data_IF_461512182503
#
_entry.id   IF_461512182503
#
_cell.length_a   1.000
_cell.length_b   1.000
_cell.length_c   1.000
_cell.angle_alpha   90.00
_cell.angle_beta   90.00
_cell.angle_gamma   90.00
#
_symmetry.space_group_name_H-M   'P 1'
#
loop_
_entity.id
_entity.type
_entity.pdbx_description
1 polymer ?
#
# COMPACT_ATOMS: atom_id res chain seq x y z
N UNK A 1 87.77 61.34 38.38
CA UNK A 1 88.26 59.95 37.61
C UNK A 1 86.88 59.32 37.23
N UNK A 2 87.18 58.43 36.55
CA UNK A 2 85.76 57.08 35.85
C UNK A 2 84.73 57.24 36.84
N UNK A 3 83.67 56.83 36.29
CA UNK A 3 83.21 56.84 34.81
C UNK A 3 82.12 56.04 34.73
N UNK A 4 81.10 56.09 33.78
CA UNK A 4 80.71 55.33 32.81
C UNK A 4 79.65 53.85 33.74
N UNK A 5 78.42 54.01 34.09
CA UNK A 5 77.92 52.89 34.04
C UNK A 5 76.26 53.07 33.21
N UNK A 6 76.13 53.02 32.35
CA UNK A 6 74.74 52.87 31.24
C UNK A 6 73.45 53.42 31.92
N UNK A 7 73.36 54.53 31.53
CA UNK A 7 72.19 54.94 30.74
C UNK A 7 71.69 54.08 29.28
N UNK A 8 70.89 52.58 29.86
CA UNK A 8 70.54 51.84 29.09
C UNK A 8 69.95 51.10 29.64
N UNK A 9 69.21 51.24 30.60
CA UNK A 9 67.90 49.79 30.74
C UNK A 9 66.70 50.74 31.00
N UNK A 10 66.82 51.69 30.15
CA UNK A 10 65.03 51.95 29.29
C UNK A 10 64.54 50.40 28.10
N UNK A 11 64.12 49.87 28.96
CA UNK A 11 63.05 49.46 28.60
C UNK A 11 62.33 47.96 29.66
N UNK A 12 61.99 48.44 30.47
CA UNK A 12 61.53 47.68 31.65
C UNK A 12 60.31 48.23 32.69
N UNK A 13 60.01 49.42 32.39
CA UNK A 13 58.65 50.39 32.79
C UNK A 13 57.44 50.11 31.49
N UNK A 14 56.57 50.29 32.58
CA UNK A 14 54.99 50.00 31.51
C UNK A 14 54.97 48.55 30.85
N UNK A 15 55.46 47.80 31.31
CA UNK A 15 54.06 46.03 30.89
C UNK A 15 54.10 45.47 31.89
N UNK A 16 53.67 46.22 33.21
CA UNK A 16 53.14 45.19 34.29
C UNK A 16 51.36 45.65 33.82
N UNK A 17 50.95 44.52 33.62
CA UNK A 17 49.39 44.49 33.92
C UNK A 17 49.29 44.34 32.73
N UNK A 18 49.09 43.75 31.97
CA UNK A 18 47.50 43.61 30.91
C UNK A 18 47.37 42.34 30.98
N UNK A 19 47.32 41.59 31.77
CA UNK A 19 46.30 40.71 32.19
C UNK A 19 45.16 40.94 32.88
N UNK A 20 44.31 42.11 32.53
CA UNK A 20 43.23 42.13 33.00
C UNK A 20 42.55 43.31 32.34
N UNK A 21 42.02 43.04 30.90
CA UNK A 21 41.16 43.56 30.81
C UNK A 21 39.34 42.72 30.72
N UNK A 22 38.85 42.54 31.33
CA UNK A 22 37.65 41.23 30.68
C UNK A 22 37.09 41.66 29.39
N UNK A 23 36.99 40.25 28.87
CA UNK A 23 36.08 40.40 27.37
C UNK A 23 35.08 40.50 28.67
N UNK A 24 34.15 41.39 28.04
CA UNK A 24 32.80 41.64 28.11
C UNK A 24 32.33 40.70 26.75
N UNK A 25 32.18 39.55 27.24
CA UNK A 25 31.19 38.43 27.28
C UNK A 25 29.78 39.25 28.37
N UNK A 26 29.01 39.35 26.90
CA UNK A 26 27.59 40.09 27.87
C UNK A 26 27.65 38.71 28.70
N UNK A 27 27.42 39.68 30.58
CA UNK A 27 27.16 38.78 31.27
C UNK A 27 25.68 39.04 30.94
N UNK A 28 25.23 38.28 30.74
CA UNK A 28 23.59 38.52 30.48
C UNK A 28 23.60 37.97 32.08
N UNK A 29 22.55 38.98 32.68
CA UNK A 29 22.20 38.64 34.31
C UNK A 29 22.23 37.41 34.83
N UNK A 30 22.85 36.83 35.91
CA UNK A 30 22.29 35.40 35.57
C UNK A 30 20.82 35.51 35.41
N UNK A 31 20.02 35.99 36.32
CA UNK A 31 18.04 36.06 36.13
C UNK A 31 17.99 36.09 34.50
N UNK A 32 18.30 36.12 33.79
CA UNK A 32 18.05 36.08 32.00
C UNK A 32 18.17 34.49 31.83
N UNK A 33 19.60 34.35 31.81
CA UNK A 33 19.60 32.93 31.91
C UNK A 33 18.74 31.93 32.58
N UNK A 34 18.20 31.97 33.74
CA UNK A 34 17.18 31.27 34.55
C UNK A 34 15.66 31.52 34.10
N UNK A 35 15.69 32.81 33.21
CA UNK A 35 14.23 32.97 33.05
C UNK A 35 14.25 32.31 31.30
N UNK A 36 15.72 32.42 30.69
CA UNK A 36 15.11 31.85 29.68
C UNK A 36 15.20 29.97 29.59
N UNK A 37 15.96 29.69 30.63
CA UNK A 37 15.96 28.68 30.86
C UNK A 37 14.58 27.81 31.28
N UNK A 38 13.61 28.77 32.23
CA UNK A 38 12.08 28.43 32.66
C UNK A 38 11.28 28.43 31.35
N UNK A 39 11.66 29.45 30.22
CA UNK A 39 10.74 29.78 29.29
C UNK A 39 11.10 28.55 28.10
N UNK A 40 12.22 27.89 28.07
CA UNK A 40 12.47 26.49 27.70
C UNK A 40 12.10 25.18 27.80
N UNK A 41 12.14 25.27 29.55
CA UNK A 41 11.24 23.94 30.39
C UNK A 41 9.51 24.11 30.36
N UNK A 42 8.92 25.43 29.94
CA UNK A 42 7.47 25.64 29.94
C UNK A 42 7.50 25.51 28.20
N UNK A 43 8.07 25.84 27.74
CA UNK A 43 8.02 25.65 26.32
C UNK A 43 8.23 23.71 25.60
N UNK A 44 8.56 23.18 26.71
CA UNK A 44 9.32 21.83 26.26
C UNK A 44 7.88 21.00 26.90
N UNK A 45 7.52 21.64 28.36
CA UNK A 45 5.89 20.96 28.73
C UNK A 45 5.01 21.17 28.04
N UNK A 46 4.89 22.38 27.51
CA UNK A 46 3.68 22.87 26.43
C UNK A 46 4.01 22.05 25.48
N UNK A 47 4.69 21.70 24.74
CA UNK A 47 4.84 20.63 23.37
C UNK A 47 4.89 19.43 24.02
N UNK A 48 5.47 19.08 25.03
CA UNK A 48 5.29 17.57 25.53
C UNK A 48 3.78 17.05 25.97
N UNK A 49 2.86 18.52 26.40
CA UNK A 49 1.36 17.90 26.51
C UNK A 49 0.68 18.43 25.73
N UNK A 50 0.64 19.51 24.96
CA UNK A 50 -0.30 19.81 23.76
C UNK A 50 0.08 19.11 22.49
N UNK A 51 1.51 18.63 21.93
CA UNK A 51 1.95 18.06 20.78
C UNK A 51 1.33 17.01 20.60
N UNK A 52 1.50 16.62 19.48
CA UNK A 52 0.80 15.51 18.45
C UNK A 52 1.95 14.45 18.00
N UNK A 53 2.20 13.33 18.50
CA UNK A 53 3.30 12.88 17.31
C UNK A 53 1.99 11.61 16.82
N UNK A 54 2.03 11.49 15.40
CA UNK A 54 1.51 10.64 14.16
C UNK A 54 1.96 9.62 14.31
N UNK A 55 1.78 8.18 14.91
CA UNK A 55 2.55 7.19 14.77
C UNK A 55 1.89 6.31 13.22
N UNK A 56 2.84 6.10 12.06
CA UNK A 56 2.58 5.65 11.12
C UNK A 56 2.91 4.17 10.36
N UNK A 57 2.82 3.81 9.92
CA UNK A 57 3.33 2.42 9.26
C UNK A 57 3.30 2.13 7.89
N UNK A 58 4.18 1.58 7.11
CA UNK A 58 4.30 1.54 5.94
C UNK A 58 3.76 0.05 5.40
N UNK A 59 3.71 0.16 4.08
CA UNK A 59 3.67 -1.11 3.93
C UNK A 59 3.12 -1.09 2.14
N UNK A 60 4.08 -2.37 1.21
CA UNK A 60 3.86 -3.05 0.26
C UNK A 60 2.82 -3.20 -0.57
N UNK A 61 1.61 -2.65 -1.46
CA UNK A 61 0.56 -2.70 -1.84
C UNK A 61 0.22 -2.86 -3.46
N UNK A 62 -0.95 -2.97 -3.65
CA UNK A 62 -1.49 -3.35 -5.18
C UNK A 62 -2.99 -2.86 -5.24
N UNK A 63 -3.20 -1.68 -5.79
CA UNK A 63 -4.83 -1.45 -6.08
C UNK A 63 -4.63 -2.06 -6.89
N UNK A 64 -6.49 -3.02 -6.53
CA UNK A 64 -7.22 -3.93 -7.01
C UNK A 64 -8.93 -3.60 -7.50
N UNK A 65 -9.50 -4.16 -8.38
CA UNK A 65 -10.86 -3.52 -8.50
C UNK A 65 -11.29 -4.71 -7.40
N UNK A 66 -12.40 -5.08 -7.12
CA UNK A 66 -13.59 -5.68 -6.13
C UNK A 66 -14.91 -5.74 -6.89
N UNK A 67 -14.73 -6.80 -7.37
CA UNK A 67 -14.79 -8.14 -6.97
C UNK A 67 -13.68 -8.44 -7.75
N UNK A 68 -12.89 -9.58 -7.20
CA UNK A 68 -11.86 -10.29 -8.03
C UNK A 68 -12.54 -11.06 -9.19
N UNK A 69 -11.64 -11.01 -10.13
CA UNK A 69 -11.94 -12.22 -11.60
C UNK A 69 -12.19 -13.18 -11.26
N UNK A 70 -13.45 -14.09 -11.44
CA UNK A 70 -13.63 -15.20 -11.39
C UNK A 70 -13.59 -16.41 -12.58
N UNK A 71 -12.44 -17.08 -12.49
CA UNK A 71 -12.64 -18.24 -13.38
C UNK A 71 -13.30 -19.11 -13.67
N UNK A 72 -13.87 -19.38 -14.69
CA UNK A 72 -14.99 -20.38 -15.03
C UNK A 72 -14.16 -21.47 -15.19
N UNK A 73 -14.16 -22.95 -14.55
CA UNK A 73 -13.40 -24.07 -14.81
C UNK A 73 -14.45 -24.78 -15.09
N UNK A 74 -13.72 -26.09 -16.28
CA UNK A 74 -14.66 -27.13 -16.34
C UNK A 74 -15.57 -28.30 -15.33
N UNK A 75 -16.93 -28.34 -15.13
CA UNK A 75 -16.91 -29.18 -13.98
C UNK A 75 -17.18 -30.69 -14.30
N UNK A 76 -16.88 -31.29 -15.70
CA UNK A 76 -16.69 -32.64 -16.42
C UNK A 76 -16.01 -32.79 -17.29
N UNK A 77 -15.17 -33.78 -17.31
CA UNK A 77 -14.15 -34.12 -18.28
C UNK A 77 -15.23 -34.51 -19.61
N UNK A 78 -14.36 -33.84 -21.12
CA UNK A 78 -15.17 -33.89 -22.00
C UNK A 78 -14.33 -33.31 -23.03
N UNK A 79 -14.98 -33.24 -24.09
CA UNK A 79 -14.77 -32.02 -25.34
C UNK A 79 -15.69 -30.81 -25.56
N UNK A 80 -14.51 -30.07 -25.99
CA UNK A 80 -15.02 -28.54 -25.81
C UNK A 80 -16.14 -28.24 -27.43
N UNK A 81 -17.66 -28.66 -27.13
CA UNK A 81 -18.37 -28.31 -28.45
C UNK A 81 -18.22 -27.33 -29.01
N UNK A 82 -18.66 -26.24 -27.49
CA UNK A 82 -18.62 -24.68 -28.24
C UNK A 82 -17.84 -23.82 -27.47
N UNK A 83 -16.55 -23.25 -27.91
CA UNK A 83 -15.84 -22.30 -27.35
C UNK A 83 -16.28 -21.33 -26.63
N UNK A 84 -15.48 -20.87 -25.70
CA UNK A 84 -15.65 -19.53 -24.85
C UNK A 84 -15.86 -18.50 -25.54
N UNK A 85 -16.54 -17.62 -25.45
CA UNK A 85 -16.78 -16.03 -26.06
C UNK A 85 -15.22 -15.62 -26.48
N UNK A 86 -14.78 -14.49 -27.28
CA UNK A 86 -13.60 -14.21 -27.37
C UNK A 86 -13.25 -12.95 -26.26
N UNK A 87 -11.70 -12.86 -26.00
CA UNK A 87 -11.94 -11.88 -25.03
C UNK A 87 -12.17 -10.23 -25.39
N UNK A 88 -12.71 -9.18 -24.16
CA UNK A 88 -13.51 -8.21 -24.10
C UNK A 88 -14.77 -8.25 -24.68
N UNK A 89 -15.81 -9.45 -24.84
CA UNK A 89 -17.38 -10.18 -24.79
C UNK A 89 -17.86 -9.78 -23.22
N UNK A 90 -19.25 -9.43 -23.43
CA UNK A 90 -19.50 -8.78 -21.96
C UNK A 90 -20.46 -10.12 -22.27
N UNK A 91 -20.85 -10.52 -20.61
CA UNK A 91 -21.06 -11.55 -20.37
C UNK A 91 -22.01 -11.48 -18.61
N UNK A 92 -23.69 -12.03 -19.60
CA UNK A 92 -24.82 -11.96 -18.20
C UNK A 92 -24.59 -13.17 -17.38
N UNK A 93 -24.65 -12.98 -15.72
CA UNK A 93 -24.74 -13.89 -15.44
C UNK A 93 -26.10 -15.06 -15.35
N UNK A 94 -25.04 -16.63 -15.31
CA UNK A 94 -25.80 -17.52 -15.87
C UNK A 94 -25.76 -17.42 -17.33
N UNK A 95 -25.35 -16.54 -18.56
CA UNK A 95 -25.27 -16.81 -19.65
C UNK A 95 -23.60 -18.07 -19.81
N UNK A 96 -24.54 -18.62 -20.89
CA UNK A 96 -23.77 -20.23 -21.74
C UNK A 96 -22.49 -19.89 -21.86
N UNK A 97 -21.19 -20.30 -21.44
CA UNK A 97 -19.69 -19.75 -21.49
C UNK A 97 -19.16 -20.47 -22.83
N UNK A 98 -19.50 -21.96 -21.64
CA UNK A 98 -19.02 -23.24 -22.21
C UNK A 98 -19.70 -24.51 -22.73
N UNK A 99 -19.64 -25.14 -23.49
CA UNK A 99 -20.42 -26.29 -23.75
C UNK A 99 -19.51 -27.61 -24.42
N UNK A 100 -19.89 -28.07 -22.90
CA UNK A 100 -18.76 -29.71 -23.00
C UNK A 100 -19.62 -30.86 -23.50
N UNK A 101 -19.20 -31.75 -24.44
CA UNK A 101 -19.55 -33.49 -24.97
C UNK A 101 -18.70 -34.08 -23.72
N UNK A 102 -19.91 -34.81 -23.21
CA UNK A 102 -19.19 -36.27 -22.48
C UNK A 102 -19.52 -37.27 -23.29
N UNK A 103 -19.75 -37.07 -24.20
CA UNK A 103 -19.76 -38.74 -25.20
C UNK A 103 -18.22 -38.29 -26.04
N UNK A 104 -17.79 -39.69 -25.31
CA UNK A 104 -16.62 -40.02 -26.29
C UNK A 104 -16.74 -40.62 -28.00
N UNK A 105 -15.91 -39.49 -28.56
CA UNK A 105 -16.01 -39.46 -30.05
C UNK A 105 -15.93 -40.77 -30.89
N UNK A 106 -15.77 -42.10 -30.27
CA UNK A 106 -15.79 -43.48 -30.42
C UNK A 106 -16.74 -43.90 -29.89
N UNK A 107 -18.22 -44.12 -28.98
CA UNK A 107 -19.04 -44.46 -28.86
C UNK A 107 -20.16 -44.61 -29.83
N UNK A 108 -20.84 -45.51 -30.78
CA UNK A 108 -22.02 -45.51 -31.09
C UNK A 108 -23.15 -44.86 -30.50
N UNK A 109 -23.57 -43.66 -30.69
CA UNK A 109 -25.06 -43.30 -29.92
C UNK A 109 -25.55 -44.59 -30.59
N UNK A 110 -26.51 -45.34 -29.18
CA UNK A 110 -27.65 -46.82 -29.31
C UNK A 110 -28.97 -45.89 -29.87
N UNK A 111 -29.31 -46.42 -30.89
CA UNK A 111 -31.12 -45.99 -31.33
C UNK A 111 -31.82 -46.23 -30.09
N UNK A 112 -32.04 -44.88 -29.57
CA UNK A 112 -32.89 -44.42 -28.36
C UNK A 112 -32.72 -43.75 -27.49
N UNK A 113 -31.59 -43.30 -27.57
CA UNK A 113 -31.17 -42.52 -26.36
C UNK A 113 -31.43 -40.74 -26.79
N UNK A 114 -32.04 -40.22 -25.65
CA UNK A 114 -32.71 -38.88 -25.91
C UNK A 114 -31.86 -38.05 -26.41
N UNK A 115 -31.81 -37.31 -27.16
CA UNK A 115 -30.85 -35.73 -27.87
C UNK A 115 -30.45 -34.86 -26.83
N UNK A 116 -29.44 -35.32 -26.57
CA UNK A 116 -28.54 -34.01 -25.54
C UNK A 116 -28.49 -34.67 -24.19
N UNK A 117 -28.33 -35.82 -23.87
CA UNK A 117 -28.13 -36.64 -22.43
C UNK A 117 -26.67 -36.57 -22.10
N UNK A 118 -25.49 -35.75 -22.89
CA UNK A 118 -24.03 -36.12 -22.47
C UNK A 118 -23.58 -34.57 -22.55
N UNK A 119 -24.29 -33.52 -22.84
CA UNK A 119 -24.09 -31.55 -22.97
C UNK A 119 -24.13 -31.48 -21.71
N UNK A 120 -22.82 -31.08 -21.17
CA UNK A 120 -22.69 -29.99 -19.93
C UNK A 120 -22.25 -28.64 -20.34
N UNK A 121 -23.55 -27.90 -19.65
CA UNK A 121 -23.43 -26.37 -20.23
C UNK A 121 -22.88 -25.97 -18.58
N UNK A 122 -22.01 -25.35 -19.32
CA UNK A 122 -20.49 -24.14 -18.55
C UNK A 122 -21.12 -22.48 -18.32
N UNK A 123 -21.78 -22.31 -17.14
CA UNK A 123 -22.50 -20.82 -17.15
C UNK A 123 -21.63 -19.76 -16.49
N UNK A 124 -21.59 -18.63 -17.26
CA UNK A 124 -20.99 -17.73 -16.24
C UNK A 124 -21.86 -17.60 -14.56
N UNK A 125 -20.78 -17.96 -13.54
CA UNK A 125 -21.28 -17.54 -12.50
C UNK A 125 -21.66 -15.62 -11.75
N UNK A 126 -21.00 -14.74 -12.52
CA UNK A 126 -21.02 -14.02 -12.51
C UNK A 126 -21.09 -13.06 -13.85
N UNK A 127 -21.84 -11.40 -13.92
CA UNK A 127 -22.30 -10.96 -14.79
C UNK A 127 -20.59 -10.08 -15.05
N UNK A 128 -20.08 -10.02 -16.23
CA UNK A 128 -18.62 -9.33 -16.24
C UNK A 128 -17.97 -9.22 -17.77
N UNK A 129 -16.90 -8.96 -17.94
CA UNK A 129 -15.99 -9.25 -18.96
C UNK A 129 -14.99 -10.43 -19.23
N UNK A 130 -15.19 -10.98 -20.34
CA UNK A 130 -14.39 -12.03 -20.76
C UNK A 130 -12.92 -11.68 -20.68
N UNK A 131 -12.21 -11.17 -19.76
CA UNK A 131 -10.82 -11.15 -19.82
C UNK A 131 -9.59 -12.15 -20.34
N UNK A 132 -9.75 -13.53 -19.75
CA UNK A 132 -9.30 -14.52 -20.31
C UNK A 132 -9.81 -15.74 -21.05
N UNK A 133 -9.55 -16.30 -21.93
CA UNK A 133 -10.01 -17.24 -23.12
C UNK A 133 -9.42 -18.85 -22.72
N UNK A 134 -9.39 -19.75 -21.78
CA UNK A 134 -8.78 -21.47 -22.22
C UNK A 134 -9.52 -21.81 -23.56
N UNK A 135 -9.16 -23.11 -23.39
CA UNK A 135 -8.99 -23.90 -24.57
C UNK A 135 -10.05 -24.25 -25.35
N UNK A 136 -10.04 -24.27 -26.59
CA UNK A 136 -10.54 -23.57 -28.13
C UNK A 136 -11.35 -24.62 -28.26
N UNK A 137 -12.44 -24.79 -29.51
CA UNK A 137 -13.43 -25.49 -29.87
C UNK A 137 -12.15 -26.91 -30.32
N UNK A 138 -13.10 -28.17 -29.55
CA UNK A 138 -12.10 -29.71 -29.90
C UNK A 138 -11.44 -29.51 -29.14
N UNK A 139 -10.74 -28.83 -28.36
CA UNK A 139 -10.50 -29.41 -27.13
C UNK A 139 -10.84 -30.59 -26.15
N UNK A 140 -9.78 -31.55 -25.92
CA UNK A 140 -10.65 -32.08 -24.27
C UNK A 140 -9.93 -32.09 -23.04
N UNK A 141 -11.19 -31.24 -22.25
CA UNK A 141 -10.79 -30.69 -21.27
C UNK A 141 -10.71 -31.40 -19.90
N UNK A 142 -10.23 -31.87 -19.04
CA UNK A 142 -10.48 -32.47 -17.58
C UNK A 142 -11.67 -31.71 -16.99
N UNK A 143 -12.05 -31.89 -15.56
CA UNK A 143 -12.99 -31.40 -15.09
C UNK A 143 -11.72 -30.23 -13.85
N UNK A 144 -11.86 -29.07 -13.68
CA UNK A 144 -11.08 -28.22 -13.02
C UNK A 144 -10.37 -27.37 -14.17
N UNK A 145 -10.35 -27.63 -15.33
CA UNK A 145 -9.55 -27.08 -16.23
C UNK A 145 -10.18 -25.38 -16.77
N UNK A 146 -8.97 -24.47 -16.67
CA UNK A 146 -9.75 -23.31 -16.89
C UNK A 146 -10.11 -22.69 -18.07
N UNK A 147 -11.67 -22.64 -18.25
CA UNK A 147 -12.20 -22.20 -19.31
C UNK A 147 -12.63 -21.03 -19.91
N UNK A 148 -12.64 -20.10 -19.00
CA UNK A 148 -12.80 -18.30 -19.38
C UNK A 148 -12.64 -18.01 -17.85
N UNK A 149 -11.93 -16.69 -18.00
CA UNK A 149 -11.85 -15.65 -16.96
C UNK A 149 -12.68 -14.35 -17.20
N UNK A 150 -13.49 -14.56 -16.19
CA UNK A 150 -14.60 -13.19 -16.32
C UNK A 150 -14.68 -12.48 -15.44
N UNK A 151 -14.36 -10.83 -15.54
CA UNK A 151 -13.52 -9.54 -14.60
C UNK A 151 -14.94 -9.07 -14.88
N UNK A 152 -15.43 -9.06 -12.94
CA UNK A 152 -17.29 -7.82 -12.99
C UNK A 152 -16.52 -6.56 -13.62
N UNK A 153 -17.67 -6.11 -13.99
CA UNK A 153 -18.21 -4.80 -14.61
C UNK A 153 -18.25 -3.91 -12.84
N UNK A 154 -17.04 -3.45 -12.27
CA UNK A 154 -17.17 -2.89 -11.20
C UNK A 154 -16.23 -1.87 -11.65
N UNK A 155 -16.29 -0.48 -11.21
CA UNK A 155 -15.72 1.10 -10.98
C UNK A 155 -14.90 0.56 -9.30
N UNK A 156 -15.47 0.01 -8.11
CA UNK A 156 -14.23 0.04 -7.11
C UNK A 156 -13.55 -0.67 -7.21
N UNK A 157 -12.48 0.22 -6.83
CA UNK A 157 -11.28 -0.33 -6.31
C UNK A 157 -10.86 -0.75 -4.92
N UNK A 158 -10.11 -1.29 -4.47
CA UNK A 158 -9.37 -1.36 -3.10
C UNK A 158 -8.40 -1.41 -3.29
N UNK A 159 -7.25 -0.97 -2.16
CA UNK A 159 -6.06 -1.14 -1.81
C UNK A 159 -5.58 -2.11 -1.02
N UNK A 160 -5.12 -3.37 -1.86
CA UNK A 160 -4.33 -4.68 -0.93
C UNK A 160 -3.14 -3.91 0.03
N UNK A 161 -2.70 -3.54 1.38
CA UNK A 161 -1.30 -3.11 1.90
C UNK A 161 -1.13 -4.32 2.93
N UNK A 162 0.22 -5.15 2.50
CA UNK A 162 0.90 -5.95 3.61
C UNK A 162 1.60 -5.33 4.39
N UNK A 163 1.38 -5.08 5.60
CA UNK A 163 2.28 -4.72 6.76
C UNK A 163 3.00 -5.53 7.77
N UNK A 164 3.83 -5.27 8.41
CA UNK A 164 4.51 -6.34 9.51
C UNK A 164 3.75 -6.65 10.44
N UNK A 165 3.55 -7.83 11.20
CA UNK A 165 2.51 -8.12 12.09
C UNK A 165 2.98 -7.38 13.57
N UNK A 166 4.10 -6.76 13.65
CA UNK A 166 4.58 -5.81 14.80
C UNK A 166 4.09 -4.72 14.62
N UNK A 167 3.56 -3.76 13.65
CA UNK A 167 3.11 -2.57 13.81
C UNK A 167 1.07 -2.75 13.40
N UNK A 168 1.09 -3.64 13.05
CA UNK A 168 -0.46 -4.24 13.14
C UNK A 168 -1.40 -4.02 14.03
N UNK A 169 -0.52 -4.54 15.04
CA UNK A 169 -1.63 -3.95 16.92
C UNK A 169 -2.25 -2.47 16.79
N UNK A 170 -2.01 -1.54 16.20
CA UNK A 170 -2.45 -0.47 15.91
C UNK A 170 -3.58 -0.07 14.94
N UNK A 171 -3.64 -0.98 13.59
CA UNK A 171 -4.01 -0.51 12.50
C UNK A 171 -5.42 -1.12 13.16
N UNK A 172 -6.73 0.02 12.84
CA UNK A 172 -8.16 -1.12 12.60
C UNK A 172 -9.16 0.00 11.67
N UNK A 173 -10.36 -0.50 11.67
CA UNK A 173 -11.12 -0.05 10.78
C UNK A 173 -11.35 1.20 10.74
N UNK A 174 -11.26 2.05 9.77
CA UNK A 174 -11.54 3.89 9.74
C UNK A 174 -10.22 4.16 9.82
N UNK A 175 -8.83 3.43 10.03
CA UNK A 175 -7.30 4.48 9.89
C UNK A 175 -7.52 5.02 8.55
N UNK A 176 -6.78 6.53 8.82
CA UNK A 176 -6.88 6.96 7.29
C UNK A 176 -5.60 6.18 6.59
N UNK A 177 -5.26 6.30 5.12
CA UNK A 177 -4.13 5.31 4.70
C UNK A 177 -3.56 6.43 3.44
N UNK A 178 -2.81 6.76 3.22
CA UNK A 178 -2.13 7.56 2.05
C UNK A 178 -1.22 6.11 1.25
N UNK A 179 -1.85 6.36 -0.27
CA UNK A 179 -1.09 5.35 -1.04
C UNK A 179 -0.15 6.29 -1.85
N UNK A 180 0.97 5.98 -2.05
CA UNK A 180 2.35 6.72 -2.80
C UNK A 180 1.46 5.38 -4.41
N UNK A 181 1.30 5.59 -5.78
CA UNK A 181 1.18 4.52 -6.70
C UNK A 181 2.22 5.37 -7.59
N UNK A 182 3.03 3.86 -7.86
CA UNK A 182 4.48 3.84 -8.75
C UNK A 182 4.28 4.60 -9.86
N UNK A 183 2.94 4.66 -10.72
CA UNK A 183 2.45 5.30 -12.04
C UNK A 183 2.25 6.69 -11.48
N UNK A 184 2.08 7.27 -10.45
CA UNK A 184 1.99 8.46 -10.29
C UNK A 184 3.32 9.29 -9.80
N UNK A 185 3.04 10.92 -9.76
CA UNK A 185 4.23 11.56 -9.20
C UNK A 185 3.52 12.05 -7.86
N UNK A 186 4.11 11.42 -6.81
CA UNK A 186 3.69 11.82 -5.50
C UNK A 186 3.87 13.39 -5.18
N UNK A 187 4.90 13.89 -5.57
CA UNK A 187 5.48 15.44 -6.23
C UNK A 187 4.34 16.10 -6.42
N UNK A 188 4.19 16.27 -8.15
CA UNK A 188 2.84 17.08 -8.58
C UNK A 188 1.68 16.63 -8.62
N UNK A 189 1.38 15.16 -8.60
CA UNK A 189 -0.32 14.45 -8.30
C UNK A 189 -0.71 14.07 -6.57
N UNK A 190 0.24 14.48 -6.07
CA UNK A 190 -0.24 13.35 -4.42
C UNK A 190 -0.15 12.36 -4.67
N UNK A 191 -0.71 12.02 -3.60
CA UNK A 191 -0.85 10.68 -3.00
C UNK A 191 -2.34 10.26 -2.84
N UNK A 192 -2.73 8.65 -3.36
CA UNK A 192 -3.72 8.51 -2.75
C UNK A 192 -4.61 8.18 -1.36
N UNK A 193 -5.74 8.37 -1.55
CA UNK A 193 -6.47 8.71 -0.05
C UNK A 193 -7.44 7.32 -0.06
N UNK A 194 -7.19 6.84 1.29
CA UNK A 194 -8.34 5.74 1.69
C UNK A 194 -8.34 5.43 2.81
N UNK A 195 -9.31 4.45 3.67
CA UNK A 195 -9.92 4.01 5.16
C UNK A 195 -9.89 2.76 5.18
N UNK A 196 -9.22 2.06 5.99
CA UNK A 196 -9.19 1.34 6.48
C UNK A 196 -10.30 0.10 6.43
N UNK A 197 -11.03 -1.04 5.58
CA UNK A 197 -11.96 -1.27 5.66
C UNK A 197 -12.00 -2.63 6.83
N UNK A 198 -10.67 -3.25 6.33
CA UNK A 198 -10.91 -4.85 6.98
C UNK A 198 -9.17 -4.77 7.34
N UNK A 199 -8.77 -5.35 8.69
CA UNK A 199 -7.06 -6.08 8.70
C UNK A 199 -7.96 -7.66 8.89
N UNK A 200 -6.45 -8.26 8.35
CA UNK A 200 -6.81 -10.05 8.62
C UNK A 200 -6.21 -10.07 9.82
N UNK A 201 -6.96 -10.74 10.84
CA UNK A 201 -6.10 -11.46 11.99
C UNK A 201 -5.37 -12.18 11.98
N UNK A 202 -4.99 -13.00 10.68
CA UNK A 202 -4.19 -14.06 10.37
C UNK A 202 -3.10 -13.24 9.58
N UNK A 203 -1.70 -13.69 9.43
CA UNK A 203 -0.48 -13.63 8.62
C UNK A 203 -1.26 -14.25 7.56
N UNK A 204 -0.68 -13.86 6.39
CA UNK A 204 -1.30 -13.77 4.89
C UNK A 204 0.32 -15.01 4.35
N UNK A 205 -0.36 -16.13 3.59
CA UNK A 205 0.48 -16.96 2.99
C UNK A 205 1.40 -16.55 1.64
N UNK A 206 2.57 -16.41 1.39
CA UNK A 206 3.29 -16.51 0.29
C UNK A 206 2.18 -16.91 -1.02
N UNK A 207 1.59 -17.26 -1.36
CA UNK A 207 0.55 -17.60 -2.68
C UNK A 207 -0.47 -16.86 -2.47
N UNK A 208 -0.80 -15.70 -1.35
CA UNK A 208 -1.84 -14.72 -1.71
C UNK A 208 -0.96 -13.72 -1.89
N UNK A 209 0.36 -13.19 -1.65
CA UNK A 209 0.97 -12.12 -1.52
C UNK A 209 1.42 -12.55 -3.30
N UNK A 210 1.90 -13.63 -3.83
CA UNK A 210 2.54 -13.79 -5.08
C UNK A 210 0.86 -13.67 -6.01
N UNK A 211 0.08 -13.96 -5.84
CA UNK A 211 -1.53 -13.63 -6.83
C UNK A 211 -1.60 -12.39 -6.78
N UNK A 212 -1.79 -11.68 -5.48
CA UNK A 212 -2.29 -10.40 -5.48
C UNK A 212 -1.09 -9.15 -6.21
N UNK A 213 0.22 -9.73 -5.49
CA UNK A 213 0.88 -8.52 -6.68
C UNK A 213 1.33 -8.82 -7.83
N UNK A 214 1.22 -9.99 -8.22
CA UNK A 214 1.61 -10.57 -9.81
C UNK A 214 3.40 -10.37 -10.10
N UNK A 215 4.26 -10.00 -8.63
CA UNK A 215 5.27 -9.45 -9.05
C UNK A 215 6.43 -10.71 -7.94
N UNK A 216 7.54 -11.32 -8.22
CA UNK A 216 7.85 -12.29 -7.92
C UNK A 216 9.50 -11.38 -6.52
N UNK A 217 9.46 -10.37 -6.98
CA UNK A 217 10.71 -9.25 -6.38
C UNK A 217 9.61 -8.51 -5.49
N UNK A 218 8.65 -7.94 -5.79
CA UNK A 218 7.54 -7.15 -4.22
C UNK A 218 7.30 -8.31 -3.54
N UNK A 219 7.07 -9.73 -4.17
CA UNK A 219 6.35 -10.46 -2.97
C UNK A 219 8.05 -11.03 -2.16
N UNK A 220 8.73 -11.22 -2.73
CA UNK A 220 10.40 -11.43 -1.93
C UNK A 220 10.53 -10.22 -0.86
N UNK A 221 10.25 -9.03 -1.51
CA UNK A 221 10.42 -8.13 -0.68
C UNK A 221 9.72 -8.18 0.74
N UNK A 222 8.15 -8.08 0.41
CA UNK A 222 7.28 -8.42 1.48
C UNK A 222 7.42 -9.14 2.70
N UNK A 223 7.64 -10.43 2.03
CA UNK A 223 8.21 -11.67 3.06
C UNK A 223 9.77 -11.31 3.72
N UNK A 224 10.18 -10.16 2.79
CA UNK A 224 11.89 -10.28 3.61
C UNK A 224 11.61 -9.53 4.91
N UNK A 225 10.66 -8.91 5.29
CA UNK A 225 9.90 -7.91 6.51
C UNK A 225 9.16 -8.86 7.37
N UNK A 226 9.74 -10.45 7.17
CA UNK A 226 8.96 -11.34 8.06
C UNK A 226 7.61 -11.03 7.84
N UNK A 227 6.65 -11.58 9.05
CA UNK A 227 4.82 -12.05 9.05
C UNK A 227 4.15 -10.89 8.48
N UNK A 228 3.47 -10.65 7.42
CA UNK A 228 2.67 -9.53 7.23
C UNK A 228 1.56 -9.97 7.29
N UNK A 229 0.24 -9.24 7.74
CA UNK A 229 -0.65 -9.43 7.68
C UNK A 229 -1.47 -8.64 6.15
N UNK A 230 -2.59 -8.87 5.80
CA UNK A 230 -3.30 -8.14 4.65
C UNK A 230 -4.14 -7.27 5.44
N UNK A 231 -4.28 -5.90 4.91
CA UNK A 231 -4.97 -4.95 5.50
C UNK A 231 -6.06 -4.92 3.67
N UNK A 232 -7.51 -4.41 3.56
CA UNK A 232 -8.15 -3.98 2.57
C UNK A 232 -8.23 -2.45 3.34
N UNK A 233 -7.72 -1.70 2.19
CA UNK A 233 -8.41 -0.37 2.01
C UNK A 233 -9.32 0.23 1.32
N UNK A 234 -10.89 0.66 1.30
CA UNK A 234 -11.10 1.74 0.90
C UNK A 234 -11.40 2.58 -0.07
N UNK A 235 -11.48 3.21 -1.13
CA UNK A 235 -10.28 4.34 -1.60
C UNK A 235 -11.69 5.22 -1.70
N UNK A 236 -11.12 6.61 -0.90
CA UNK A 236 -12.04 7.39 -0.80
C UNK A 236 -12.70 8.15 -2.74
N UNK A 237 -13.76 7.97 -3.01
CA UNK A 237 -14.35 8.48 -4.01
C UNK A 237 -14.23 9.84 -4.18
N UNK A 238 -13.43 10.66 -5.51
CA UNK A 238 -14.27 11.94 -5.18
C UNK A 238 -14.41 12.42 -6.99
N UNK A 239 -15.39 12.81 -7.22
CA UNK A 239 -16.31 13.01 -8.53
C UNK A 239 -15.45 14.01 -9.30
N UNK A 240 -14.83 14.90 -8.64
CA UNK A 240 -14.83 16.08 -9.34
C UNK A 240 -13.12 15.78 -9.75
N UNK A 241 -12.36 14.51 -9.73
CA UNK A 241 -10.77 14.34 -9.74
C UNK A 241 -11.34 13.55 -11.46
N UNK A 242 -10.23 13.80 -12.61
CA UNK A 242 -10.15 12.96 -13.70
C UNK A 242 -9.81 11.45 -13.67
N UNK A 243 -9.65 10.91 -12.15
CA UNK A 243 -8.97 9.49 -12.09
C UNK A 243 -10.47 8.92 -11.15
N UNK A 244 -11.33 9.64 -10.46
CA UNK A 244 -12.59 9.54 -9.36
C UNK A 244 -12.16 9.14 -8.40
N UNK A 245 -10.94 9.30 -7.86
CA UNK A 245 -10.35 9.16 -6.52
C UNK A 245 -9.63 10.39 -5.96
N UNK A 246 -9.76 10.82 -4.58
CA UNK A 246 -9.55 11.38 -3.67
C UNK A 246 -7.46 11.54 -3.55
N UNK A 247 -7.19 12.46 -4.00
CA UNK A 247 -5.70 12.98 -3.74
C UNK A 247 -5.42 13.75 -2.43
N UNK A 248 -4.23 13.43 -2.22
CA UNK A 248 -3.60 15.05 -1.53
C UNK A 248 -3.72 16.37 -2.12
N UNK A 249 -2.94 16.02 -3.30
CA UNK A 249 -3.21 17.78 -3.86
C UNK A 249 -3.84 17.62 -5.16
N UNK A 250 -5.13 18.39 -5.02
CA UNK A 250 -5.87 18.74 -6.22
C UNK A 250 -5.52 19.30 -7.46
N UNK A 251 -5.39 18.72 -8.84
CA UNK A 251 -6.18 17.76 -9.51
C UNK A 251 -6.21 16.38 -9.05
N UNK A 252 -4.74 15.76 -8.31
CA UNK A 252 -4.73 14.56 -8.91
C UNK A 252 -4.15 14.13 -10.17
N UNK A 253 -4.38 13.01 -10.68
CA UNK A 253 -3.67 12.42 -11.82
C UNK A 253 -4.77 12.38 -13.20
N UNK A 254 -4.38 12.91 -13.93
CA UNK A 254 -5.39 12.75 -15.37
C UNK A 254 -5.72 11.22 -16.01
N UNK A 255 -5.45 10.39 -15.44
CA UNK A 255 -6.02 9.13 -16.07
C UNK A 255 -6.44 8.74 -14.56
N UNK A 256 -7.51 7.09 -14.67
CA UNK A 256 -7.47 6.41 -14.13
C UNK A 256 -6.58 5.40 -13.39
N UNK A 257 -6.14 4.86 -12.30
CA UNK A 257 -5.85 3.47 -12.01
C UNK A 257 -6.37 2.62 -12.62
N UNK A 258 -4.76 1.62 -12.94
CA UNK A 258 -5.51 0.48 -13.50
C UNK A 258 -5.34 -0.66 -12.04
N UNK A 259 -6.14 -1.56 -12.76
CA UNK A 259 -6.36 -2.37 -11.21
C UNK A 259 -4.97 -4.05 -11.72
N UNK A 260 -3.94 -3.94 -10.77
CA UNK A 260 -2.78 -4.53 -10.63
C UNK A 260 -1.37 -3.74 -10.27
N UNK A 261 -2.38 -2.47 -10.25
CA UNK A 261 -0.90 -1.24 -10.48
C UNK A 261 -0.26 -1.16 -8.53
N UNK A 262 0.90 -1.64 -8.66
CA UNK A 262 1.85 -1.69 -7.62
C UNK A 262 1.93 0.36 -6.60
N UNK A 263 1.77 -0.10 -5.09
CA UNK A 263 1.68 1.25 -4.61
C UNK A 263 2.22 1.13 -3.23
N UNK A 264 2.78 2.09 -2.61
CA UNK A 264 3.41 1.88 -1.19
C UNK A 264 2.20 2.88 -0.39
N UNK A 265 1.64 1.87 0.83
CA UNK A 265 0.63 2.53 1.70
C UNK A 265 1.52 3.15 3.28
N UNK A 266 1.05 4.20 3.22
CA UNK A 266 1.04 4.64 4.85
C UNK A 266 0.07 4.54 5.81
N UNK A 267 -0.15 3.62 6.76
CA UNK A 267 -1.31 3.84 7.49
C UNK A 267 -0.86 4.73 8.38
N UNK A 268 -1.71 5.75 8.87
CA UNK A 268 -2.16 6.41 9.89
C UNK A 268 -2.63 5.68 11.01
N UNK A 269 -1.71 5.37 12.16
CA UNK A 269 -2.32 4.48 12.94
C UNK A 269 -3.08 5.16 14.45
N UNK A 270 -2.47 6.31 14.94
CA UNK A 270 -2.92 7.09 15.91
C UNK A 270 -1.98 7.93 15.98
N UNK A 271 -2.53 9.73 16.58
CA UNK A 271 -1.80 10.44 17.28
C UNK A 271 -1.90 10.13 18.98
N UNK A 272 -0.42 10.27 18.91
CA UNK A 272 0.22 9.84 20.63
C UNK A 272 0.64 11.23 21.08
N UNK A 273 0.25 11.88 22.31
CA UNK A 273 0.89 13.15 23.29
C UNK A 273 2.55 12.35 23.27
N UNK A 274 3.34 13.62 23.12
CA UNK A 274 4.98 12.68 23.03
C UNK A 274 5.13 12.90 24.42
N UNK A 275 4.49 13.33 25.79
CA UNK A 275 4.52 13.05 26.74
C UNK A 275 5.06 10.96 27.12
N UNK A 276 3.82 10.57 26.56
CA UNK A 276 3.92 9.12 26.43
C UNK A 276 4.83 8.12 25.64
N UNK A 277 5.50 8.81 24.33
CA UNK A 277 7.08 8.40 24.27
C UNK A 277 8.38 8.64 25.21
N UNK A 278 8.14 9.72 25.82
CA UNK A 278 9.23 9.43 26.55
C UNK A 278 9.13 8.68 28.38
N UNK A 279 8.10 8.58 28.78
CA UNK A 279 7.63 7.59 29.65
C UNK A 279 7.78 6.43 29.77
N UNK A 280 8.27 5.83 28.74
CA UNK A 280 8.45 4.44 28.00
C UNK A 280 7.18 3.51 28.65
N UNK A 281 6.59 3.59 28.24
CA UNK A 281 5.29 2.63 28.94
C UNK A 281 4.63 1.96 27.34
N UNK A 282 4.60 0.23 27.48
CA UNK A 282 4.64 -0.71 26.49
C UNK A 282 3.62 -0.77 25.69
#
# INVERSE_FOLDING_TARGET
>A
MAGIFRDRAVAGRAASEVTDRPVRVATAPAWAALALAVILLVLLAVWLFAGTVTLTTQGYGVIDNVPANVVVTSQSAGVLRQAPPPVGTRVAAGETVAVIGGDDPQTPALPGSAPGSGSTTVAAPIAGTVVAVGPGWGSSVAAGVPLATIAPETTDQIGYLFIPVAPTLQAHPGSAVNFNVDTVDPTGDGLLQGTVRSVSPLPVDESRIAYLTANAELTSQILASGPVVEVQVALTADPGTPSGWRWTLPPGPSHRITSGTPAHGTVILSQVRPYKAFLGSP
#
